data_IF_140841192766
#
_entry.id   IF_140841192766
#
_cell.length_a   1.000
_cell.length_b   1.000
_cell.length_c   1.000
_cell.angle_alpha   90.00
_cell.angle_beta   90.00
_cell.angle_gamma   90.00
#
_symmetry.space_group_name_H-M   'P 1'
#
loop_
_entity.id
_entity.type
_entity.pdbx_description
1 polymer ?
#
# COMPACT_ATOMS: atom_id res chain seq x y z
N UNK A 1 13.30 28.33 12.45
CA UNK A 1 12.14 28.99 11.98
C UNK A 1 11.84 28.15 10.47
N UNK A 2 10.50 28.10 9.72
CA UNK A 2 10.07 27.17 8.36
C UNK A 2 9.84 28.41 7.80
N UNK A 3 10.00 28.75 6.49
CA UNK A 3 9.60 29.60 5.91
C UNK A 3 8.72 28.68 4.20
N UNK A 4 7.23 29.08 4.47
CA UNK A 4 6.35 28.21 3.50
C UNK A 4 5.93 29.26 2.53
N UNK A 5 6.41 28.91 0.92
CA UNK A 5 5.95 29.84 0.09
C UNK A 5 5.10 28.61 -0.63
N UNK A 6 3.67 29.18 -1.36
CA UNK A 6 2.82 28.22 -1.92
C UNK A 6 2.59 29.22 -3.07
N UNK A 7 2.34 28.61 -4.40
CA UNK A 7 2.06 29.51 -5.76
C UNK A 7 1.15 28.33 -6.24
N UNK A 8 -0.03 28.52 -6.14
CA UNK A 8 -1.39 27.89 -5.91
C UNK A 8 -1.65 27.93 -7.95
N UNK A 9 -1.26 28.72 -8.09
CA UNK A 9 -1.60 29.30 -9.84
C UNK A 9 -0.50 28.40 -10.96
N UNK A 10 0.42 27.68 -9.99
CA UNK A 10 2.21 27.08 -11.01
C UNK A 10 1.64 25.42 -9.76
N UNK A 11 1.26 24.76 -10.97
CA UNK A 11 1.16 23.57 -11.16
C UNK A 11 2.38 22.09 -11.47
N UNK A 12 2.80 21.48 -10.66
CA UNK A 12 3.52 20.78 -10.77
C UNK A 12 3.36 19.32 -11.03
N UNK A 13 2.71 18.68 -11.36
CA UNK A 13 2.01 17.39 -11.02
C UNK A 13 0.90 17.22 -10.76
N UNK A 14 0.23 15.53 -10.49
CA UNK A 14 -0.74 15.43 -9.76
C UNK A 14 -0.44 15.00 -7.90
N UNK A 15 -1.68 15.17 -7.53
CA UNK A 15 -1.33 14.41 -6.00
C UNK A 15 -1.49 12.84 -5.99
N UNK A 16 -0.33 11.77 -5.70
CA UNK A 16 -0.68 10.85 -6.06
C UNK A 16 -1.44 9.96 -4.80
N UNK A 17 -1.85 8.49 -5.35
CA UNK A 17 -2.95 8.22 -3.83
C UNK A 17 -1.48 7.30 -2.96
N UNK A 18 -1.35 8.09 -2.32
CA UNK A 18 -0.30 7.64 -1.07
C UNK A 18 -0.84 7.44 -0.10
N UNK A 19 -1.96 7.26 -0.03
CA UNK A 19 -3.21 7.08 1.50
C UNK A 19 -4.12 6.11 1.05
N UNK A 20 -3.75 5.42 0.11
CA UNK A 20 -4.70 3.44 -0.21
C UNK A 20 -4.12 2.78 1.19
N UNK A 21 -5.04 2.10 1.03
CA UNK A 21 -5.02 0.91 2.22
C UNK A 21 -5.08 -0.29 2.15
N UNK A 22 -3.83 -1.27 2.35
CA UNK A 22 -4.20 -2.50 2.64
C UNK A 22 -5.21 -2.98 3.78
N UNK A 23 -6.65 -4.01 3.08
CA UNK A 23 -7.53 -4.60 3.90
C UNK A 23 -8.46 -3.78 4.34
N UNK A 24 -9.59 -3.63 3.82
CA UNK A 24 -10.65 -2.91 3.94
C UNK A 24 -11.50 -2.85 5.69
N UNK A 25 -11.53 -1.81 6.08
CA UNK A 25 -13.12 -1.82 7.56
C UNK A 25 -13.99 -2.51 7.56
N UNK A 26 -14.06 -3.57 7.91
CA UNK A 26 -15.60 -4.26 8.26
C UNK A 26 -15.03 -5.16 9.53
N UNK A 27 -16.49 -5.03 10.28
CA UNK A 27 -16.59 -6.29 11.11
C UNK A 27 -17.08 -7.51 10.52
N UNK A 28 -16.82 -8.63 11.18
CA UNK A 28 -17.02 -10.08 11.36
C UNK A 28 -17.98 -9.99 12.18
N UNK A 29 -19.46 -10.71 12.22
CA UNK A 29 -20.14 -10.82 13.18
C UNK A 29 -20.59 -12.29 13.37
N UNK A 30 -21.07 -12.84 14.16
CA UNK A 30 -21.65 -14.13 14.02
C UNK A 30 -22.68 -14.34 12.94
N UNK A 31 -23.90 -13.49 12.80
CA UNK A 31 -24.52 -13.74 11.53
C UNK A 31 -24.18 -12.90 10.42
N UNK A 32 -23.71 -11.48 10.63
CA UNK A 32 -23.54 -10.89 9.42
C UNK A 32 -22.60 -10.32 9.46
N UNK A 33 -22.23 -9.54 8.18
CA UNK A 33 -20.49 -8.79 8.23
C UNK A 33 -21.05 -7.19 8.77
N UNK A 34 -20.69 -6.43 8.78
CA UNK A 34 -20.90 -4.85 9.37
C UNK A 34 -19.88 -4.40 8.21
N UNK A 35 -19.94 -3.81 7.30
CA UNK A 35 -19.46 -3.22 6.20
C UNK A 35 -19.39 -1.35 6.55
N UNK A 36 -20.33 -1.06 8.01
CA UNK A 36 -20.21 0.66 7.34
C UNK A 36 -18.93 1.66 7.97
N UNK A 37 -18.07 0.84 8.37
CA UNK A 37 -17.07 1.43 8.55
C UNK A 37 -16.20 1.75 7.16
N UNK A 38 -16.55 0.93 6.30
CA UNK A 38 -15.77 1.57 5.07
C UNK A 38 -16.22 2.75 4.92
N UNK A 39 -17.52 3.51 4.91
CA UNK A 39 -17.54 4.70 5.41
C UNK A 39 -16.36 5.89 5.21
N UNK A 40 -15.71 5.54 6.35
CA UNK A 40 -14.18 6.05 6.94
C UNK A 40 -13.51 6.43 5.28
N UNK A 41 -13.03 5.09 5.07
CA UNK A 41 -12.78 4.99 3.81
C UNK A 41 -12.59 6.39 2.89
N UNK A 42 -13.88 6.05 2.80
CA UNK A 42 -14.60 6.93 1.13
C UNK A 42 -14.56 8.67 1.86
N UNK A 43 -15.16 8.79 3.01
CA UNK A 43 -14.79 10.23 3.42
C UNK A 43 -13.48 10.59 3.96
N UNK A 44 -12.40 9.85 3.89
CA UNK A 44 -11.08 9.92 3.74
C UNK A 44 -10.46 10.07 1.86
N UNK A 45 -11.39 10.20 1.12
CA UNK A 45 -11.14 10.28 -0.29
C UNK A 45 -10.05 9.05 -0.51
N UNK A 46 -10.08 7.93 -0.12
CA UNK A 46 -9.12 6.86 -0.14
C UNK A 46 -9.68 5.93 -1.11
N UNK A 47 -8.72 6.36 -2.36
CA UNK A 47 -9.15 5.57 -3.69
C UNK A 47 -9.33 4.16 -4.13
N UNK A 48 -7.96 3.45 -3.44
CA UNK A 48 -7.86 1.58 -3.79
C UNK A 48 -7.50 1.13 -1.93
N UNK A 49 -8.22 -0.42 -2.02
CA UNK A 49 -7.92 -1.20 -0.90
C UNK A 49 -6.65 -2.15 -1.65
N UNK A 50 -5.52 -2.49 -0.94
CA UNK A 50 -4.83 -3.77 -1.21
C UNK A 50 -5.45 -5.32 -0.52
N UNK A 51 -5.94 -6.52 -1.16
CA UNK A 51 -6.57 -7.40 -0.62
C UNK A 51 -5.40 -8.43 -0.35
N UNK A 52 -4.93 -8.50 0.87
CA UNK A 52 -4.26 -9.65 1.14
C UNK A 52 -4.21 -9.46 2.79
N UNK A 53 -4.32 -10.88 2.60
CA UNK A 53 -4.81 -11.01 4.62
C UNK A 53 -6.00 -10.54 5.11
N UNK A 54 -6.81 -10.22 3.70
CA UNK A 54 -8.39 -10.27 4.58
C UNK A 54 -9.13 -11.42 5.10
N UNK A 55 -9.54 -10.81 6.57
CA UNK A 55 -10.03 -11.61 7.41
C UNK A 55 -11.57 -11.78 6.99
N UNK A 56 -12.07 -13.00 7.71
CA UNK A 56 -13.65 -13.19 7.89
C UNK A 56 -14.15 -13.28 8.71
N UNK A 57 -15.38 -13.87 9.35
CA UNK A 57 -16.13 -14.73 10.71
C UNK A 57 -16.00 -15.82 10.07
N UNK A 58 -15.27 -16.91 11.04
CA UNK A 58 -15.29 -18.51 11.35
C UNK A 58 -14.20 -18.50 10.45
N UNK A 59 -12.91 -18.14 10.79
CA UNK A 59 -11.38 -18.17 10.51
C UNK A 59 -11.50 -18.19 8.78
N UNK A 60 -12.50 -17.32 8.54
CA UNK A 60 -12.49 -16.49 7.30
C UNK A 60 -11.42 -16.22 6.18
N UNK A 61 -10.45 -15.63 7.51
CA UNK A 61 -8.94 -14.92 7.20
C UNK A 61 -8.39 -14.92 5.68
N UNK A 62 -9.42 -15.09 4.44
CA UNK A 62 -9.09 -15.98 2.91
C UNK A 62 -9.94 -15.50 2.11
N UNK A 63 -11.02 -14.09 2.33
CA UNK A 63 -11.75 -14.09 1.39
C UNK A 63 -11.39 -14.09 -0.20
N UNK A 64 -10.26 -13.99 -0.74
CA UNK A 64 -9.60 -13.15 -2.13
C UNK A 64 -8.47 -15.10 -2.48
N UNK A 65 -8.32 -15.64 -0.97
CA UNK A 65 -7.51 -16.56 -1.71
C UNK A 65 -7.54 -17.42 -2.60
N UNK A 66 -7.00 -17.51 -4.15
CA UNK A 66 -7.53 -18.80 -4.68
C UNK A 66 -7.59 -20.35 -4.43
N UNK A 67 -6.93 -20.70 -3.34
CA UNK A 67 -7.30 -22.15 -2.86
C UNK A 67 -8.58 -21.83 -2.07
N UNK A 68 -9.32 -21.13 -1.60
CA UNK A 68 -10.44 -20.80 -1.07
C UNK A 68 -11.62 -20.22 -1.83
N UNK A 69 -11.20 -20.02 -2.82
CA UNK A 69 -12.49 -20.04 -4.32
C UNK A 69 -12.27 -21.19 -5.02
N UNK A 70 -11.34 -21.80 -5.98
CA UNK A 70 -11.28 -23.13 -5.78
C UNK A 70 -10.76 -23.99 -5.10
N UNK A 71 -10.92 -24.89 -4.20
CA UNK A 71 -10.89 -25.81 -3.14
C UNK A 71 -10.26 -27.05 -3.89
N UNK A 72 -10.70 -27.63 -4.51
CA UNK A 72 -9.79 -28.88 -5.59
C UNK A 72 -9.07 -28.41 -6.30
N UNK A 73 -7.71 -29.13 -6.75
CA UNK A 73 -6.77 -27.88 -7.80
C UNK A 73 -7.09 -29.50 -8.67
N UNK A 74 -7.68 -30.69 -8.51
CA UNK A 74 -8.06 -31.20 -9.95
C UNK A 74 -9.19 -31.50 -10.47
N UNK A 75 -10.62 -30.64 -9.53
CA UNK A 75 -11.63 -29.89 -10.74
C UNK A 75 -11.46 -29.26 -11.99
N UNK A 76 -12.45 -29.82 -12.68
CA UNK A 76 -12.72 -28.89 -13.82
C UNK A 76 -12.21 -27.20 -13.94
N UNK A 77 -11.31 -26.91 -14.31
CA UNK A 77 -11.51 -25.28 -13.77
C UNK A 77 -12.23 -24.13 -15.15
N UNK A 78 -13.14 -25.30 -15.83
CA UNK A 78 -14.24 -24.38 -16.78
C UNK A 78 -15.83 -24.48 -16.64
N UNK A 79 -15.85 -25.31 -15.24
CA UNK A 79 -16.62 -25.59 -14.55
C UNK A 79 -17.28 -24.61 -13.77
N UNK A 80 -18.32 -23.36 -13.64
CA UNK A 80 -18.27 -22.70 -12.57
C UNK A 80 -18.62 -23.46 -10.94
N UNK A 81 -19.40 -24.74 -11.12
CA UNK A 81 -19.36 -25.45 -9.86
C UNK A 81 -18.21 -25.88 -9.15
N UNK A 82 -16.73 -25.40 -9.67
CA UNK A 82 -15.96 -26.01 -9.12
C UNK A 82 -15.12 -24.36 -8.41
N UNK A 83 -16.14 -23.40 -8.13
CA UNK A 83 -15.47 -22.21 -7.81
C UNK A 83 -16.42 -21.75 -6.57
N UNK A 84 -16.01 -21.38 -5.49
CA UNK A 84 -17.27 -20.53 -3.97
C UNK A 84 -16.71 -19.38 -3.60
N UNK A 85 -17.12 -18.15 -4.36
CA UNK A 85 -17.36 -16.94 -4.90
C UNK A 85 -17.81 -16.49 -3.41
N UNK A 86 -18.58 -17.04 -2.57
CA UNK A 86 -19.45 -16.18 -1.89
C UNK A 86 -19.32 -15.10 -0.56
N UNK A 87 -18.20 -15.88 -0.47
CA UNK A 87 -17.03 -14.75 0.91
C UNK A 87 -16.40 -13.91 0.06
N UNK A 88 -16.15 -13.88 -1.20
CA UNK A 88 -15.30 -13.00 -1.80
C UNK A 88 -16.23 -11.80 -2.22
N UNK A 89 -17.23 -12.45 -2.74
CA UNK A 89 -18.74 -11.57 -3.33
C UNK A 89 -18.91 -10.39 -2.52
N UNK A 90 -19.40 -10.97 -1.46
CA UNK A 90 -19.93 -9.95 -0.48
C UNK A 90 -19.05 -8.76 -0.19
N UNK A 91 -17.57 -9.42 0.39
CA UNK A 91 -16.18 -8.19 0.85
C UNK A 91 -16.56 -6.98 -0.70
N UNK A 92 -16.23 -7.70 -2.02
CA UNK A 92 -16.65 -6.59 -3.04
C UNK A 92 -17.03 -6.26 -3.58
N UNK A 93 -18.85 -6.80 -3.39
CA UNK A 93 -19.61 -5.53 -3.20
C UNK A 93 -19.71 -4.66 -2.78
N UNK A 94 -19.27 -4.85 -1.85
CA UNK A 94 -19.73 -3.31 -0.66
C UNK A 94 -18.28 -2.75 -1.10
N UNK A 95 -17.04 -3.07 -0.97
CA UNK A 95 -16.12 -2.33 -1.14
C UNK A 95 -16.31 -1.62 -2.96
N UNK A 96 -17.26 -1.85 -3.77
CA UNK A 96 -17.66 -1.19 -4.74
C UNK A 96 -18.78 -0.27 -4.42
N UNK A 97 -19.56 -0.47 -3.72
CA UNK A 97 -20.88 0.35 -3.55
C UNK A 97 -20.05 1.27 -2.61
N UNK A 98 -19.01 1.48 -1.61
CA UNK A 98 -18.48 2.74 -1.04
C UNK A 98 -17.99 3.12 -1.46
N UNK A 99 -16.68 3.00 -3.56
CA UNK A 99 -16.60 3.50 -3.86
C UNK A 99 -15.03 2.91 -4.02
N UNK A 100 -14.55 1.87 -3.39
CA UNK A 100 -13.48 1.91 -3.37
C UNK A 100 -12.87 0.35 -4.13
N UNK A 101 -11.89 0.73 -4.90
CA UNK A 101 -11.16 0.13 -5.99
C UNK A 101 -10.44 -0.97 -5.20
N UNK A 102 -10.85 -2.42 -5.50
CA UNK A 102 -9.44 -3.44 -5.25
C UNK A 102 -8.44 -3.75 -5.57
N UNK A 103 -7.16 -3.70 -5.28
CA UNK A 103 -6.20 -4.12 -6.16
C UNK A 103 -5.93 -5.39 -5.48
N UNK A 104 -6.42 -6.31 -6.16
CA UNK A 104 -7.00 -8.30 -5.96
C UNK A 104 -5.36 -9.00 -6.04
N UNK A 105 -4.34 -9.46 -5.10
CA UNK A 105 -4.10 -9.98 -4.86
C UNK A 105 -4.40 -11.47 -5.34
N UNK A 106 -3.86 -12.35 -6.26
CA UNK A 106 -4.14 -13.46 -6.60
C UNK A 106 -2.83 -14.48 -5.95
N UNK A 107 -3.54 -15.27 -5.03
CA UNK A 107 -2.39 -15.82 -4.27
C UNK A 107 -3.10 -16.63 -2.80
N UNK A 108 -2.46 -16.29 -2.01
CA UNK A 108 -2.93 -16.98 -0.17
C UNK A 108 -2.44 -15.88 0.47
N UNK A 109 -2.93 -16.27 1.86
CA UNK A 109 -3.05 -15.21 2.96
C UNK A 109 -2.06 -15.79 3.70
N UNK A 110 -0.97 -14.88 4.50
CA UNK A 110 -0.01 -15.68 5.56
C UNK A 110 -0.50 -16.11 6.28
N UNK A 111 -1.56 -16.01 7.14
CA UNK A 111 -2.18 -16.58 8.05
C UNK A 111 -3.19 -18.28 7.84
N UNK A 112 -2.89 -18.58 6.58
CA UNK A 112 -3.12 -19.63 6.05
C UNK A 112 -1.48 -21.02 6.07
N UNK A 113 -0.49 -20.23 6.19
CA UNK A 113 0.57 -20.66 6.09
C UNK A 113 0.70 -22.79 6.92
N UNK A 114 -0.11 -22.27 8.59
CA UNK A 114 0.27 -23.03 9.05
C UNK A 114 -0.15 -24.56 9.26
N UNK A 115 -0.94 -25.21 8.33
CA UNK A 115 -1.99 -25.67 8.10
C UNK A 115 -1.84 -26.65 6.84
N UNK A 116 -2.07 -27.65 6.77
CA UNK A 116 -2.05 -28.69 5.13
C UNK A 116 -3.01 -28.19 4.66
N UNK A 117 -3.03 -27.70 3.54
CA UNK A 117 -3.94 -27.62 2.34
C UNK A 117 -3.44 -27.90 1.27
N UNK A 118 -4.08 -28.11 0.11
CA UNK A 118 -3.59 -28.28 -1.12
C UNK A 118 -2.94 -27.57 -1.48
N UNK A 119 -2.54 -26.78 -2.18
CA UNK A 119 -1.81 -26.00 -3.01
C UNK A 119 -1.33 -24.62 -2.51
N UNK A 120 -1.74 -24.33 -1.20
CA UNK A 120 -1.67 -23.07 -0.64
C UNK A 120 -0.44 -22.70 -1.01
N UNK A 121 0.83 -22.51 -0.10
CA UNK A 121 2.29 -21.84 0.06
C UNK A 121 2.60 -22.62 -1.10
N UNK A 122 2.45 -23.92 -0.99
CA UNK A 122 3.28 -25.22 -1.99
C UNK A 122 3.23 -24.49 -3.84
N UNK A 123 4.35 -24.45 -4.61
CA UNK A 123 4.07 -24.31 -5.85
C UNK A 123 2.58 -25.44 -6.37
N UNK A 124 1.77 -24.44 -7.41
CA UNK A 124 0.95 -25.73 -7.82
C UNK A 124 1.47 -26.61 -8.94
N UNK A 125 0.60 -27.64 -8.16
CA UNK A 125 1.03 -29.01 -9.51
C UNK A 125 1.26 -28.74 -11.01
N UNK A 126 0.47 -27.62 -11.80
CA UNK A 126 0.43 -27.48 -13.25
C UNK A 126 0.20 -25.97 -13.00
N UNK A 127 1.21 -25.28 -13.12
CA UNK A 127 1.28 -23.04 -13.39
C UNK A 127 0.20 -23.13 -13.96
N UNK A 128 0.31 -23.50 -15.31
CA UNK A 128 -0.94 -23.10 -16.85
C UNK A 128 -2.72 -23.42 -16.57
N UNK A 129 -2.63 -24.33 -15.41
CA UNK A 129 -3.79 -24.21 -15.13
C UNK A 129 -4.27 -23.37 -13.59
N UNK A 130 -3.08 -23.30 -13.13
CA UNK A 130 -3.54 -22.43 -11.73
C UNK A 130 -3.39 -21.17 -12.61
N UNK A 131 -2.92 -20.64 -14.07
CA UNK A 131 -3.20 -19.45 -14.72
C UNK A 131 -4.64 -19.21 -15.27
N UNK A 132 -5.28 -20.21 -15.59
CA UNK A 132 -6.76 -20.44 -15.70
C UNK A 132 -7.64 -20.04 -14.89
N UNK A 133 -7.38 -21.04 -13.65
CA UNK A 133 -8.34 -20.37 -12.44
C UNK A 133 -7.99 -19.14 -12.17
N UNK A 134 -6.76 -18.62 -12.37
CA UNK A 134 -6.96 -16.72 -12.01
C UNK A 134 -7.41 -15.93 -13.00
N UNK A 135 -7.52 -16.77 -14.41
CA UNK A 135 -8.16 -15.93 -15.44
C UNK A 135 -9.75 -16.28 -15.01
N UNK A 136 -10.43 -17.25 -14.71
CA UNK A 136 -11.51 -17.02 -14.23
C UNK A 136 -11.99 -16.33 -13.02
N UNK A 137 -11.50 -16.40 -12.18
CA UNK A 137 -11.66 -15.09 -11.14
C UNK A 137 -11.63 -13.94 -11.76
N UNK A 138 -10.56 -13.17 -12.42
CA UNK A 138 -11.05 -12.42 -13.36
C UNK A 138 -12.25 -11.92 -13.87
N UNK A 139 -12.43 -12.89 -14.92
CA UNK A 139 -13.93 -12.77 -15.72
C UNK A 139 -14.86 -12.66 -14.95
N UNK A 140 -15.27 -13.38 -13.43
CA UNK A 140 -16.11 -13.75 -12.53
C UNK A 140 -16.36 -11.76 -12.22
N UNK A 141 -15.65 -11.22 -11.48
CA UNK A 141 -14.88 -10.07 -11.71
C UNK A 141 -15.69 -9.10 -12.54
N UNK A 142 -15.30 -9.31 -13.69
CA UNK A 142 -14.63 -7.75 -14.21
C UNK A 142 -15.53 -8.21 -16.04
N UNK A 143 -16.08 -9.90 -16.10
CA UNK A 143 -16.77 -9.90 -17.61
C UNK A 143 -18.37 -10.80 -17.30
N UNK A 144 -18.69 -10.83 -15.74
CA UNK A 144 -19.63 -11.95 -15.77
C UNK A 144 -20.44 -12.82 -15.74
N UNK A 145 -19.08 -13.40 -15.01
CA UNK A 145 -18.54 -14.94 -15.50
C UNK A 145 -19.33 -15.90 -14.24
N UNK A 146 -19.93 -16.70 -14.34
CA UNK A 146 -20.47 -17.55 -13.24
C UNK A 146 -21.36 -16.94 -12.25
N UNK A 147 -22.30 -16.10 -13.01
CA UNK A 147 -23.13 -15.31 -12.37
C UNK A 147 -22.65 -14.17 -11.66
N UNK A 148 -21.09 -13.52 -11.71
CA UNK A 148 -20.58 -12.77 -11.35
C UNK A 148 -20.46 -11.14 -12.00
N UNK A 149 -19.64 -10.26 -11.99
CA UNK A 149 -20.02 -8.90 -12.41
C UNK A 149 -19.27 -8.08 -13.72
N UNK A 150 -19.22 -6.77 -13.50
CA UNK A 150 -18.14 -5.87 -14.32
C UNK A 150 -17.95 -5.05 -13.66
N UNK A 151 -17.25 -5.06 -12.86
CA UNK A 151 -16.37 -3.99 -12.25
C UNK A 151 -15.57 -3.19 -12.84
N UNK A 152 -14.32 -4.30 -13.50
CA UNK A 152 -13.48 -3.13 -13.98
C UNK A 152 -12.15 -3.47 -13.25
N UNK A 153 -12.18 -4.15 -12.25
CA UNK A 153 -11.03 -4.26 -11.55
C UNK A 153 -9.87 -3.94 -12.29
N UNK A 154 -8.87 -3.02 -12.37
CA UNK A 154 -7.57 -2.59 -12.55
C UNK A 154 -6.69 -3.39 -12.18
N UNK A 155 -6.31 -3.31 -10.82
CA UNK A 155 -4.96 -3.92 -10.84
C UNK A 155 -5.05 -5.48 -10.07
N UNK A 156 -4.34 -6.38 -10.54
CA UNK A 156 -4.27 -7.83 -10.33
C UNK A 156 -2.77 -8.29 -9.67
N UNK A 157 -2.36 -8.50 -8.45
CA UNK A 157 -1.66 -8.51 -8.37
C UNK A 157 -0.80 -9.98 -8.03
N UNK A 158 0.18 -10.42 -8.81
CA UNK A 158 0.48 -12.02 -8.30
C UNK A 158 1.71 -12.14 -7.45
N UNK A 159 0.31 -12.96 -6.36
CA UNK A 159 1.16 -13.44 -5.06
C UNK A 159 1.15 -12.47 -3.99
N UNK A 160 2.26 -12.78 -3.08
CA UNK A 160 2.57 -11.98 -1.85
C UNK A 160 3.92 -12.53 -1.21
N UNK A 161 5.28 -11.78 -0.96
CA UNK A 161 6.20 -12.12 -0.19
C UNK A 161 6.77 -13.72 -0.42
N UNK A 162 6.58 -14.49 -1.77
CA UNK A 162 7.27 -15.71 -1.91
C UNK A 162 8.96 -15.51 -1.51
N UNK A 163 9.65 -14.08 -1.11
CA UNK A 163 10.98 -14.47 -0.86
C UNK A 163 11.18 -14.18 0.55
N UNK A 164 9.75 -14.21 1.44
CA UNK A 164 9.84 -14.02 2.68
C UNK A 164 10.81 -15.45 3.78
N UNK A 165 11.94 -15.79 3.01
CA UNK A 165 12.38 -16.68 3.98
C UNK A 165 12.92 -18.00 2.98
N UNK A 166 13.73 -19.32 3.21
CA UNK A 166 14.82 -19.57 2.32
C UNK A 166 13.48 -20.86 1.83
N UNK A 167 13.67 -21.32 0.72
CA UNK A 167 12.84 -22.79 0.23
C UNK A 167 12.91 -23.79 1.19
N UNK A 168 11.57 -23.85 1.37
CA UNK A 168 11.17 -25.12 2.43
C UNK A 168 10.82 -24.64 3.86
N UNK A 169 11.28 -23.52 3.98
CA UNK A 169 11.33 -22.35 5.34
C UNK A 169 10.44 -21.34 4.68
N UNK A 170 9.62 -21.09 4.03
CA UNK A 170 9.25 -19.88 3.82
C UNK A 170 8.04 -19.64 4.15
N UNK A 171 7.23 -18.82 4.70
CA UNK A 171 5.89 -18.67 5.31
C UNK A 171 4.80 -18.29 4.03
N UNK A 172 5.31 -18.18 2.35
CA UNK A 172 4.42 -17.84 1.60
C UNK A 172 4.60 -18.78 0.37
N UNK A 173 5.84 -19.06 0.05
CA UNK A 173 6.32 -19.92 -0.77
C UNK A 173 7.08 -21.35 -0.33
N UNK A 174 6.68 -22.11 -0.30
CA UNK A 174 7.56 -23.30 -0.18
C UNK A 174 8.48 -23.93 -1.45
N UNK A 175 8.73 -23.74 -2.67
CA UNK A 175 9.05 -23.70 -3.78
C UNK A 175 10.38 -23.06 -3.40
N UNK A 176 11.30 -23.55 -4.51
CA UNK A 176 12.80 -22.69 -5.36
C UNK A 176 11.93 -21.35 -5.56
N UNK A 177 12.85 -20.72 -5.68
CA UNK A 177 12.49 -18.89 -6.39
C UNK A 177 12.45 -18.87 -7.75
N UNK A 178 13.24 -19.98 -8.68
CA UNK A 178 12.93 -19.99 -9.65
C UNK A 178 11.38 -20.77 -10.52
N UNK A 179 11.06 -21.51 -9.51
CA UNK A 179 9.65 -21.84 -9.39
C UNK A 179 8.84 -20.93 -9.83
N UNK A 180 8.69 -20.26 -8.40
CA UNK A 180 8.03 -18.86 -8.48
C UNK A 180 8.06 -17.65 -9.64
N UNK A 181 9.68 -17.41 -10.11
CA UNK A 181 9.59 -16.47 -11.83
C UNK A 181 8.87 -17.65 -12.58
N UNK A 182 9.27 -18.84 -12.68
CA UNK A 182 8.28 -19.23 -13.70
C UNK A 182 6.31 -19.42 -13.51
N UNK A 183 5.71 -19.62 -12.28
CA UNK A 183 4.67 -19.19 -12.44
C UNK A 183 3.90 -18.25 -12.32
N UNK A 184 4.88 -16.78 -11.75
CA UNK A 184 4.83 -15.60 -12.36
C UNK A 184 4.61 -15.62 -14.06
N UNK A 185 5.74 -15.89 -14.88
CA UNK A 185 5.83 -15.60 -16.29
C UNK A 185 4.63 -16.64 -16.65
N UNK A 186 4.33 -17.83 -16.51
CA UNK A 186 2.90 -18.63 -17.20
C UNK A 186 1.76 -17.62 -16.76
N UNK A 187 1.92 -17.32 -15.77
CA UNK A 187 0.70 -16.61 -15.54
C UNK A 187 0.03 -15.10 -16.01
N UNK A 188 1.45 -14.54 -15.76
CA UNK A 188 1.28 -12.82 -16.42
C UNK A 188 1.12 -13.16 -17.76
N UNK A 189 1.72 -13.61 -18.47
CA UNK A 189 1.74 -14.22 -20.43
C UNK A 189 0.37 -14.65 -20.36
N UNK A 190 -0.67 -15.60 -20.01
CA UNK A 190 -1.38 -16.01 -20.16
C UNK A 190 -2.92 -15.01 -20.11
N UNK A 191 -2.84 -14.17 -18.39
CA UNK A 191 -3.74 -13.29 -18.06
C UNK A 191 -3.50 -12.42 -19.17
N UNK A 192 -2.54 -11.58 -19.48
CA UNK A 192 -2.17 -10.84 -20.45
C UNK A 192 -3.17 -10.88 -21.76
N UNK A 193 -2.39 -12.21 -22.05
CA UNK A 193 -2.89 -13.03 -23.70
C UNK A 193 -4.85 -13.16 -23.43
N UNK A 194 -5.27 -12.95 -22.19
CA UNK A 194 -6.88 -12.85 -22.28
C UNK A 194 -7.56 -11.91 -21.54
N UNK A 195 -6.78 -10.49 -21.44
CA UNK A 195 -7.18 -9.13 -21.41
C UNK A 195 -6.54 -8.42 -21.73
N UNK A 196 -5.29 -8.50 -22.41
CA UNK A 196 -4.57 -7.31 -22.58
C UNK A 196 -4.47 -6.23 -21.97
N UNK A 197 -4.65 -4.64 -22.05
CA UNK A 197 -4.68 -3.73 -21.46
C UNK A 197 -5.49 -2.94 -20.51
N UNK A 198 -7.21 -4.25 -20.41
CA UNK A 198 -8.23 -4.06 -19.53
C UNK A 198 -7.71 -4.44 -18.35
N UNK A 199 -6.68 -5.15 -18.40
CA UNK A 199 -6.23 -4.98 -16.67
C UNK A 199 -4.78 -4.79 -16.36
N UNK A 200 -4.43 -4.59 -15.49
CA UNK A 200 -2.81 -4.24 -15.31
C UNK A 200 -2.18 -5.66 -14.16
N UNK A 201 -1.25 -5.95 -14.72
CA UNK A 201 -0.89 -7.51 -14.24
C UNK A 201 0.71 -7.09 -13.32
N UNK A 202 0.56 -7.13 -12.31
CA UNK A 202 1.88 -7.24 -11.37
C UNK A 202 2.22 -7.93 -9.97
N UNK A 203 3.10 -7.71 -9.69
CA UNK A 203 3.59 -8.22 -8.43
C UNK A 203 5.12 -7.64 -7.66
N UNK A 204 5.65 -8.92 -7.32
CA UNK A 204 4.98 -9.67 -6.52
C UNK A 204 5.12 -9.85 -4.77
N UNK A 205 4.86 -8.45 -4.10
CA UNK A 205 4.56 -8.23 -2.79
C UNK A 205 6.16 -8.27 -2.38
N UNK A 206 7.13 -7.86 -2.78
CA UNK A 206 8.73 -7.83 -2.70
C UNK A 206 8.50 -8.12 -0.67
N UNK A 207 9.16 -8.56 0.20
CA UNK A 207 8.91 -8.39 1.72
C UNK A 207 9.97 -7.50 1.95
N UNK A 208 11.09 -6.99 1.33
CA UNK A 208 11.56 -5.76 1.65
C UNK A 208 13.12 -6.36 1.51
N UNK A 209 13.69 -4.85 0.83
CA UNK A 209 15.30 -5.11 0.44
C UNK A 209 16.26 -4.74 1.31
N UNK A 210 16.38 -4.79 2.73
CA UNK A 210 17.29 -4.76 3.85
C UNK A 210 18.23 -5.29 3.71
N UNK A 211 18.79 -6.30 2.67
CA UNK A 211 20.12 -6.52 2.01
C UNK A 211 21.08 -5.60 1.71
N UNK A 212 20.21 -4.54 0.94
CA UNK A 212 21.32 -3.23 0.21
C UNK A 212 22.28 -3.00 1.76
N UNK A 213 21.33 -2.54 3.30
CA UNK A 213 22.26 -2.26 4.60
C UNK A 213 23.64 -2.85 4.93
N UNK A 214 23.60 -4.07 3.96
CA UNK A 214 25.12 -5.17 4.43
C UNK A 214 25.83 -4.49 3.75
N UNK A 215 25.59 -4.62 2.57
CA UNK A 215 26.93 -4.07 1.30
C UNK A 215 26.70 -2.69 0.49
N UNK A 216 26.43 -1.43 1.53
CA UNK A 216 26.03 -0.30 0.63
C UNK A 216 26.66 0.25 -0.57
N UNK A 217 27.94 -0.20 -0.48
CA UNK A 217 29.21 0.26 -1.64
C UNK A 217 28.48 -0.49 -2.66
N UNK A 218 28.15 -1.64 -2.40
CA UNK A 218 28.33 -3.00 -3.89
C UNK A 218 27.29 -2.83 -4.61
N UNK A 219 25.94 -2.03 -3.94
CA UNK A 219 24.76 -1.38 -4.47
C UNK A 219 24.41 0.04 -4.68
N UNK A 220 25.81 0.42 -4.19
CA UNK A 220 25.89 2.24 -4.93
C UNK A 220 24.66 3.15 -3.93
N UNK A 221 24.34 2.70 -2.61
CA UNK A 221 23.65 3.35 -1.75
C UNK A 221 24.71 4.35 -0.71
N UNK A 222 24.51 5.38 -0.40
CA UNK A 222 25.33 5.98 0.92
C UNK A 222 24.57 6.30 2.02
N UNK A 223 24.88 4.96 2.59
CA UNK A 223 24.59 4.88 3.93
C UNK A 223 25.68 3.82 4.82
N UNK A 224 25.53 4.00 6.35
CA UNK A 224 26.43 3.41 7.17
C UNK A 224 26.31 1.88 6.94
N UNK A 225 27.44 0.73 6.39
CA UNK A 225 27.57 -0.44 6.38
C UNK A 225 26.68 -1.03 7.52
N UNK A 226 25.57 -1.78 7.81
CA UNK A 226 25.34 -2.59 8.78
C UNK A 226 25.90 -3.96 8.82
N UNK A 227 26.58 -4.19 10.64
CA UNK A 227 27.30 -5.42 10.48
C UNK A 227 25.91 -6.78 10.53
N UNK A 228 26.69 -7.79 9.66
CA UNK A 228 25.89 -9.09 9.52
C UNK A 228 25.54 -9.40 11.04
N UNK A 229 24.28 -9.99 11.19
CA UNK A 229 22.85 -10.18 12.54
C UNK A 229 22.64 -11.46 11.75
N UNK A 230 21.86 -12.07 12.77
CA UNK A 230 20.78 -13.52 12.59
C UNK A 230 19.55 -12.98 11.96
N UNK A 231 19.37 -11.50 11.03
CA UNK A 231 18.87 -11.53 9.54
C UNK A 231 19.34 -11.25 8.48
N UNK A 232 20.85 -11.68 8.73
CA UNK A 232 21.59 -11.51 7.30
C UNK A 232 21.13 -12.77 6.06
N UNK A 233 21.11 -13.63 6.38
CA UNK A 233 21.01 -14.63 5.43
C UNK A 233 19.37 -14.73 4.63
N UNK A 234 18.34 -14.19 5.71
CA UNK A 234 16.98 -13.79 4.88
C UNK A 234 16.80 -12.87 4.05
N UNK A 235 17.53 -11.48 4.71
CA UNK A 235 17.27 -10.10 4.16
C UNK A 235 18.45 -10.32 2.74
N UNK A 236 19.54 -11.04 2.80
CA UNK A 236 20.30 -10.98 1.25
C UNK A 236 19.60 -11.94 0.64
N UNK A 237 18.79 -13.05 0.96
CA UNK A 237 17.82 -14.06 0.27
C UNK A 237 16.94 -12.94 -0.53
N UNK A 238 15.87 -12.48 0.23
CA UNK A 238 15.25 -11.66 -0.63
C UNK A 238 15.56 -10.56 -1.68
N UNK A 239 17.17 -9.85 -1.63
CA UNK A 239 17.40 -9.34 -1.81
C UNK A 239 18.10 -10.00 -3.59
N UNK A 240 18.52 -11.28 -3.23
CA UNK A 240 19.20 -11.90 -4.48
C UNK A 240 17.80 -12.95 -5.35
N UNK A 241 16.46 -12.92 -4.33
CA UNK A 241 15.23 -13.57 -5.40
C UNK A 241 14.47 -11.64 -6.14
N UNK A 242 14.99 -11.09 -5.20
CA UNK A 242 14.69 -9.55 -6.31
C UNK A 242 15.63 -9.72 -7.53
N UNK A 243 16.22 -9.77 -7.57
CA UNK A 243 17.48 -9.47 -8.58
C UNK A 243 17.59 -10.51 -9.53
N UNK A 244 17.65 -11.83 -9.32
CA UNK A 244 16.62 -13.01 -9.84
C UNK A 244 15.14 -12.84 -10.58
N UNK A 245 14.71 -12.58 -10.05
CA UNK A 245 12.89 -12.47 -10.50
C UNK A 245 13.33 -10.85 -11.64
N UNK A 246 13.90 -10.10 -11.73
CA UNK A 246 14.45 -8.98 -12.45
C UNK A 246 14.94 -9.75 -13.95
N UNK A 247 16.18 -10.57 -13.76
CA UNK A 247 16.67 -11.20 -14.89
C UNK A 247 15.38 -11.98 -15.41
N UNK A 248 15.20 -12.81 -14.70
CA UNK A 248 14.07 -13.90 -15.10
C UNK A 248 13.06 -13.46 -16.00
N UNK A 249 12.18 -12.36 -15.69
CA UNK A 249 11.28 -11.39 -16.31
C UNK A 249 11.88 -11.25 -17.38
N UNK A 250 12.99 -10.19 -17.47
CA UNK A 250 13.49 -10.11 -18.85
C UNK A 250 13.83 -10.50 -19.69
N UNK A 251 14.32 -12.02 -19.55
CA UNK A 251 15.35 -12.94 -20.31
C UNK A 251 13.41 -13.45 -21.28
N UNK A 252 12.64 -13.68 -20.56
CA UNK A 252 11.50 -14.41 -20.73
C UNK A 252 10.48 -13.43 -21.34
N UNK A 253 10.75 -12.45 -21.45
CA UNK A 253 9.65 -11.15 -21.82
C UNK A 253 8.33 -11.59 -20.98
N UNK A 254 8.23 -11.50 -19.97
CA UNK A 254 7.47 -12.12 -18.97
C UNK A 254 6.56 -10.60 -19.02
N UNK A 255 5.13 -10.17 -19.23
CA UNK A 255 4.92 -8.85 -18.65
C UNK A 255 4.46 -8.12 -17.28
N UNK A 256 4.86 -7.25 -17.19
CA UNK A 256 4.49 -6.61 -15.98
C UNK A 256 4.33 -5.33 -16.08
N UNK A 257 3.58 -4.62 -15.67
CA UNK A 257 2.74 -3.49 -15.68
C UNK A 257 2.74 -2.37 -14.46
N UNK A 258 3.03 -3.31 -13.33
CA UNK A 258 3.61 -2.50 -11.87
C UNK A 258 4.35 -3.42 -11.16
N UNK A 259 5.30 -2.93 -10.41
CA UNK A 259 6.09 -3.39 -9.40
C UNK A 259 5.37 -3.51 -8.00
N UNK A 260 5.64 -4.07 -7.40
CA UNK A 260 5.05 -4.21 -5.69
C UNK A 260 5.60 -4.81 -4.54
N UNK A 261 6.55 -3.67 -3.91
CA UNK A 261 7.14 -4.21 -2.74
C UNK A 261 6.86 -3.72 -1.18
N UNK A 262 7.37 -4.15 -0.50
CA UNK A 262 6.89 -3.59 1.52
C UNK A 262 8.20 -2.79 1.99
N UNK A 263 7.99 -2.24 3.07
CA UNK A 263 8.74 -1.43 4.03
C UNK A 263 7.97 -1.43 5.56
N UNK A 264 8.56 -1.41 6.33
CA UNK A 264 8.57 -1.78 7.82
C UNK A 264 9.75 -0.82 8.20
N UNK A 265 10.97 -0.07 7.47
CA UNK A 265 11.43 0.83 7.86
C UNK A 265 11.18 2.24 8.22
N UNK A 266 12.11 2.99 8.76
CA UNK A 266 12.00 4.70 8.80
C UNK A 266 12.06 4.89 7.57
N UNK A 267 11.52 6.31 7.37
CA UNK A 267 11.43 7.14 6.48
C UNK A 267 12.30 7.44 5.54
N UNK A 268 13.61 6.98 6.10
CA UNK A 268 14.86 7.56 4.73
C UNK A 268 14.84 6.14 4.21
N UNK A 269 14.83 4.78 5.21
CA UNK A 269 15.72 3.90 4.51
C UNK A 269 14.37 3.51 3.77
N UNK A 270 13.28 3.70 3.84
CA UNK A 270 12.54 3.56 2.86
C UNK A 270 12.69 4.02 1.40
N UNK A 271 12.43 5.07 1.30
CA UNK A 271 12.98 5.80 0.45
C UNK A 271 14.23 5.44 -0.32
N UNK A 272 14.99 5.30 0.48
CA UNK A 272 16.48 4.71 -0.08
C UNK A 272 16.14 3.33 -1.06
N UNK A 273 15.26 2.39 -0.29
CA UNK A 273 15.27 0.99 -1.34
C UNK A 273 14.11 1.48 -2.04
N UNK A 274 13.23 2.40 -2.61
CA UNK A 274 12.55 2.76 -3.25
C UNK A 274 13.33 2.96 -4.70
N UNK A 275 14.10 4.22 -4.25
CA UNK A 275 15.41 4.90 -5.15
C UNK A 275 15.95 3.79 -6.03
N UNK A 276 16.90 2.39 -4.72
CA UNK A 276 17.45 1.36 -5.30
C UNK A 276 16.08 0.35 -6.70
N UNK A 277 15.25 0.31 -5.92
CA UNK A 277 14.28 -0.48 -6.93
C UNK A 277 13.83 0.15 -8.19
N UNK A 278 13.65 1.48 -8.11
CA UNK A 278 13.83 1.91 -9.33
C UNK A 278 15.13 2.06 -10.37
N UNK A 279 16.23 2.40 -9.78
CA UNK A 279 17.25 1.94 -10.32
C UNK A 279 17.32 0.93 -11.43
N UNK A 280 16.80 -0.20 -10.73
CA UNK A 280 17.08 -1.38 -10.69
C UNK A 280 16.27 -2.13 -12.03
N UNK A 281 14.93 -1.53 -12.11
CA UNK A 281 14.06 -1.72 -12.88
C UNK A 281 14.43 -0.62 -14.09
N UNK A 282 14.75 0.57 -14.04
CA UNK A 282 15.21 1.21 -14.95
C UNK A 282 16.76 0.47 -16.34
N UNK A 283 17.14 -0.43 -15.15
CA UNK A 283 18.79 -1.09 -15.58
C UNK A 283 18.42 -2.14 -16.43
N UNK A 284 17.20 -2.84 -15.93
CA UNK A 284 16.19 -3.97 -16.83
C UNK A 284 15.49 -3.23 -18.03
N UNK A 285 15.50 -2.45 -18.09
CA UNK A 285 14.42 -1.28 -19.09
C UNK A 285 12.86 -1.36 -19.00
N UNK A 286 12.81 -1.43 -17.70
CA UNK A 286 11.39 -1.20 -17.36
C UNK A 286 11.06 0.39 -16.69
N UNK A 287 11.52 1.66 -17.68
CA UNK A 287 11.57 2.65 -17.62
C UNK A 287 9.76 3.38 -17.02
N UNK A 288 9.87 3.64 -16.04
CA UNK A 288 8.33 4.49 -16.11
C UNK A 288 7.34 3.77 -15.45
N UNK A 289 7.99 2.20 -15.24
CA UNK A 289 7.18 1.17 -14.45
C UNK A 289 5.77 1.78 -13.56
N UNK A 290 5.14 1.42 -13.26
CA UNK A 290 4.23 2.22 -12.08
C UNK A 290 5.02 1.00 -10.44
N UNK A 291 5.18 1.77 -9.50
CA UNK A 291 5.70 1.09 -8.03
C UNK A 291 4.91 1.40 -7.09
N UNK A 292 4.01 0.07 -6.85
CA UNK A 292 3.48 0.65 -5.56
C UNK A 292 4.36 -0.28 -4.09
N UNK A 293 4.60 0.77 -3.01
CA UNK A 293 4.44 0.15 -1.97
C UNK A 293 3.77 -0.22 -0.81
N UNK A 294 3.01 -1.78 -1.70
CA UNK A 294 1.94 -1.70 -0.82
C UNK A 294 1.79 -2.50 0.36
N UNK A 295 2.44 -2.57 1.03
CA UNK A 295 2.54 -2.70 2.69
C UNK A 295 3.43 -2.30 2.82
N UNK A 296 2.80 -1.11 3.58
CA UNK A 296 4.21 -0.64 4.80
C UNK A 296 3.20 0.58 5.88
N UNK A 297 4.12 0.32 6.92
CA UNK A 297 3.42 1.21 8.31
C UNK A 297 4.96 2.23 8.82
N UNK A 298 5.15 3.23 8.75
CA UNK A 298 6.13 3.81 9.35
C UNK A 298 6.32 3.78 11.30
N UNK A 299 4.70 3.52 12.06
CA UNK A 299 4.65 3.60 13.12
C UNK A 299 3.94 1.96 13.18
N UNK A 300 4.68 1.22 13.40
CA UNK A 300 4.10 -0.20 13.35
C UNK A 300 4.18 -0.79 14.99
N UNK A 301 4.82 -0.13 15.60
CA UNK A 301 4.38 -1.23 17.00
C UNK A 301 3.40 -0.76 17.65
N UNK A 302 2.69 -1.56 18.18
CA UNK A 302 1.38 -1.38 19.17
C UNK A 302 1.16 -0.61 19.93
N UNK A 303 1.97 -0.08 20.66
CA UNK A 303 2.38 0.95 22.03
C UNK A 303 2.18 2.57 21.01
N UNK A 304 2.33 2.62 19.73
CA UNK A 304 2.46 3.84 18.99
C UNK A 304 0.49 4.08 18.77
N UNK A 305 0.05 3.10 18.69
CA UNK A 305 -1.26 3.47 17.81
C UNK A 305 -1.19 4.56 18.83
N UNK A 306 -2.30 5.35 18.12
CA UNK A 306 -3.39 6.28 18.19
C UNK A 306 -2.42 7.71 19.00
N UNK A 307 -1.20 7.66 18.70
CA UNK A 307 -0.28 8.73 19.68
C UNK A 307 -0.32 9.72 18.22
N UNK A 308 0.43 10.93 18.81
CA UNK A 308 0.52 11.54 17.19
C UNK A 308 2.04 11.34 16.89
N UNK A 309 2.85 10.90 17.41
CA UNK A 309 4.08 10.09 16.76
C UNK A 309 3.53 9.31 15.71
N UNK A 310 2.72 8.11 15.55
CA UNK A 310 1.77 7.85 14.46
C UNK A 310 1.38 8.08 13.09
N UNK A 311 0.77 9.07 13.81
CA UNK A 311 -0.07 10.33 12.72
C UNK A 311 1.18 10.92 11.78
N UNK A 312 2.06 11.74 12.60
CA UNK A 312 2.71 12.40 11.87
C UNK A 312 4.08 11.65 11.06
N UNK A 313 4.12 10.41 11.76
CA UNK A 313 5.19 9.45 11.20
C UNK A 313 4.35 9.12 9.75
N UNK A 314 3.52 8.54 9.77
CA UNK A 314 2.64 7.90 8.81
C UNK A 314 2.72 9.08 7.91
N UNK A 315 2.10 10.52 8.20
CA UNK A 315 1.87 11.94 6.81
C UNK A 315 3.29 11.97 6.38
N UNK A 316 4.22 11.83 7.28
CA UNK A 316 5.52 12.20 6.21
C UNK A 316 6.07 11.26 5.60
N UNK A 317 5.65 9.94 5.84
CA UNK A 317 5.90 8.64 5.02
C UNK A 317 5.53 9.48 3.56
N UNK A 318 3.71 9.38 3.83
CA UNK A 318 2.78 9.15 2.48
C UNK A 318 4.04 10.88 1.74
N UNK A 319 4.22 12.26 2.30
CA UNK A 319 4.93 13.06 1.82
C UNK A 319 6.06 12.70 1.23
N UNK A 320 7.49 11.86 1.49
CA UNK A 320 8.11 12.18 1.61
C UNK A 320 7.92 10.60 0.37
N UNK A 321 7.67 9.84 -0.04
CA UNK A 321 7.50 8.78 -0.93
C UNK A 321 6.28 9.53 -2.01
N UNK A 322 5.77 10.69 -2.31
CA UNK A 322 5.11 11.73 -3.03
C UNK A 322 6.38 12.08 -3.99
N UNK A 323 7.24 12.37 -3.47
CA UNK A 323 8.03 13.22 -4.03
C UNK A 323 9.15 12.19 -4.49
N UNK A 324 9.26 10.96 -4.81
CA UNK A 324 10.13 9.70 -5.31
C UNK A 324 9.58 8.92 -6.64
N UNK A 325 9.88 8.10 -7.13
CA UNK A 325 9.17 7.32 -7.89
C UNK A 325 7.62 6.91 -7.99
N UNK A 326 7.98 6.71 -6.63
CA UNK A 326 6.21 5.26 -6.29
C UNK A 326 5.18 6.27 -6.42
N UNK A 327 4.40 5.49 -7.31
CA UNK A 327 3.22 6.10 -7.73
C UNK A 327 1.63 5.66 -6.49
N UNK A 328 2.39 4.10 -5.79
CA UNK A 328 0.79 4.84 -4.93
C UNK A 328 1.62 4.06 -3.48
N UNK A 329 0.88 4.00 -2.12
CA UNK A 329 1.11 3.32 -1.11
C UNK A 329 0.18 2.96 -0.76
N UNK A 330 0.45 1.03 0.04
CA UNK A 330 -0.98 0.73 0.74
C UNK A 330 -0.67 0.29 2.17
N UNK A 331 -1.05 1.52 3.16
CA UNK A 331 -0.78 1.56 4.64
C UNK A 331 -1.46 0.18 5.48
N UNK A 332 -0.59 -0.77 5.75
CA UNK A 332 -1.07 -1.89 6.99
C UNK A 332 -1.07 -1.51 8.18
N UNK A 333 -2.51 -1.64 8.61
CA UNK A 333 -3.49 -1.46 7.82
C UNK A 333 -4.81 -0.79 8.57
N UNK A 334 -6.12 -0.82 7.42
CA UNK A 334 -7.70 -0.37 7.89
C UNK A 334 -8.07 -1.47 8.50
N UNK A 335 -7.75 -2.45 9.00
CA UNK A 335 -8.56 -3.66 9.65
C UNK A 335 -9.09 -3.01 10.75
N UNK A 336 -10.21 -3.10 11.71
CA UNK A 336 -11.01 -2.82 12.77
C UNK A 336 -10.52 -3.37 14.13
N UNK A 337 -9.96 -4.76 13.37
CA UNK A 337 -9.47 -5.53 14.69
C UNK A 337 -7.92 -5.37 15.62
N UNK A 338 -7.70 -5.73 16.73
CA UNK A 338 -6.48 -5.63 17.37
C UNK A 338 -5.26 -6.03 16.49
N UNK A 339 -4.77 -5.09 15.83
CA UNK A 339 -3.31 -5.38 14.59
C UNK A 339 -2.30 -4.87 15.78
N UNK A 340 -1.01 -5.98 15.01
CA UNK A 340 0.03 -5.64 15.91
C UNK A 340 0.68 -4.56 15.40
N UNK A 341 0.29 -3.93 14.38
CA UNK A 341 1.00 -2.93 13.53
C UNK A 341 0.40 -1.76 13.79
N UNK A 342 -0.60 -1.67 14.27
CA UNK A 342 -1.33 -0.76 14.75
C UNK A 342 -2.97 -0.33 13.61
N UNK A 343 -3.23 1.06 13.42
CA UNK A 343 -4.41 0.80 12.47
C UNK A 343 -5.02 2.35 12.38
N UNK A 344 -6.32 2.31 12.07
CA UNK A 344 -7.05 3.38 11.80
C UNK A 344 -8.29 3.52 12.98
N UNK A 345 -8.65 2.65 13.66
CA UNK A 345 -9.24 2.28 14.73
C UNK A 345 -9.11 2.15 16.18
N UNK A 346 -9.70 2.70 16.66
CA UNK A 346 -9.27 2.24 18.64
C UNK A 346 -9.91 0.30 18.51
N UNK A 347 -9.17 -0.54 19.13
CA UNK A 347 -9.31 -1.64 19.24
C UNK A 347 -10.65 -2.56 20.03
N UNK A 348 -11.29 -1.49 21.14
CA UNK A 348 -12.35 -1.69 21.47
C UNK A 348 -13.33 -0.90 21.36
N UNK A 349 -12.88 0.29 20.82
CA UNK A 349 -13.98 0.84 20.76
C UNK A 349 -14.77 1.42 19.27
N UNK A 350 -13.44 0.72 18.43
CA UNK A 350 -13.61 0.72 16.76
C UNK A 350 -14.09 2.30 16.15
N UNK A 351 -13.65 3.56 17.12
CA UNK A 351 -13.70 4.84 16.92
C UNK A 351 -12.39 5.00 16.10
N UNK A 352 -12.69 6.58 15.18
CA UNK A 352 -11.20 6.42 14.37
C UNK A 352 -10.30 7.04 15.46
N UNK A 353 -8.70 7.00 15.61
CA UNK A 353 -8.03 7.72 16.12
C UNK A 353 -7.06 8.63 15.22
N UNK A 354 -6.16 9.48 16.12
CA UNK A 354 -5.28 10.13 14.72
C UNK A 354 -4.77 9.73 13.74
N UNK A 355 -4.27 8.89 13.52
CA UNK A 355 -3.87 7.97 12.14
C UNK A 355 -5.00 8.19 11.06
N UNK A 356 -6.08 8.08 11.54
CA UNK A 356 -6.93 7.89 10.33
C UNK A 356 -7.51 9.65 10.14
N UNK A 357 -7.42 10.36 10.71
CA UNK A 357 -7.46 11.37 10.19
C UNK A 357 -5.97 12.87 9.71
N UNK A 358 -4.97 11.92 9.84
CA UNK A 358 -3.66 12.50 9.29
C UNK A 358 -4.19 11.71 7.33
N UNK A 359 -4.50 10.52 7.54
CA UNK A 359 -5.32 9.70 6.14
C UNK A 359 -6.06 11.17 5.26
N UNK A 360 -6.93 10.95 6.03
CA UNK A 360 -7.99 11.62 5.89
C UNK A 360 -7.81 13.44 5.86
N UNK A 361 -6.74 14.22 6.20
CA UNK A 361 -6.30 15.38 5.77
C UNK A 361 -5.20 14.94 4.35
N UNK A 362 -4.43 14.38 4.84
CA UNK A 362 -4.24 13.91 2.72
C UNK A 362 -4.96 13.72 1.40
N UNK A 363 -6.17 13.50 1.83
CA UNK A 363 -7.15 13.33 0.92
C UNK A 363 -8.15 14.30 0.89
N UNK A 364 -8.09 14.95 1.57
CA UNK A 364 -8.65 16.41 0.98
C UNK A 364 -7.50 17.30 -0.14
N UNK A 365 -6.15 17.01 0.00
CA UNK A 365 -5.41 17.63 -0.95
C UNK A 365 -5.49 16.48 -2.57
N UNK A 366 -5.60 14.84 -2.23
CA UNK A 366 -6.01 13.92 -3.18
C UNK A 366 -7.32 14.48 -3.87
N UNK A 367 -8.73 14.78 -3.05
CA UNK A 367 -9.43 15.76 -4.01
C UNK A 367 -9.20 16.66 -4.89
N UNK A 368 -8.20 17.61 -4.68
CA UNK A 368 -8.28 18.58 -5.55
C UNK A 368 -7.00 18.14 -6.72
N UNK A 369 -6.52 17.02 -6.69
CA UNK A 369 -6.04 16.26 -8.14
C UNK A 369 -4.81 16.75 -8.45
N UNK A 370 -4.49 18.05 -8.31
CA UNK A 370 -3.40 18.83 -8.90
C UNK A 370 -2.48 19.31 -7.40
N UNK A 371 -1.08 18.86 -7.93
CA UNK A 371 0.23 19.45 -6.95
C UNK A 371 0.18 20.91 -7.33
N UNK A 372 0.04 21.95 -6.51
CA UNK A 372 0.79 22.90 -6.51
C UNK A 372 2.18 22.79 -6.30
N UNK A 373 2.73 24.62 -6.63
CA UNK A 373 3.84 24.61 -6.27
C UNK A 373 4.44 25.10 -5.22
N UNK A 374 4.98 24.31 -4.09
CA UNK A 374 5.66 24.60 -2.68
C UNK A 374 6.51 24.73 -2.67
N UNK A 375 7.48 25.75 -1.80
CA UNK A 375 9.03 25.91 -1.31
C UNK A 375 8.94 25.79 -0.14
N UNK A 376 9.54 25.20 0.44
CA UNK A 376 9.88 25.23 2.36
C UNK A 376 11.43 25.21 2.39
N UNK A 377 11.49 26.44 3.03
CA UNK A 377 13.18 26.95 3.93
C UNK A 377 12.80 26.35 5.31
N UNK A 378 13.79 25.13 5.07
CA UNK A 378 13.30 24.71 6.66
C UNK A 378 14.72 24.87 7.45
N UNK A 379 15.88 26.03 6.98
CA UNK A 379 16.84 26.55 7.66
C UNK A 379 17.83 25.05 8.06
N UNK A 380 17.70 24.34 7.99
CA UNK A 380 18.37 22.91 7.91
C UNK A 380 17.32 21.75 8.74
N UNK A 381 16.87 22.58 9.11
CA UNK A 381 15.71 21.83 10.16
C UNK A 381 15.44 20.34 9.41
N UNK A 382 15.62 19.23 9.52
CA UNK A 382 15.04 17.84 9.56
C UNK A 382 13.49 17.13 9.88
N UNK A 383 13.17 16.60 9.25
CA UNK A 383 11.53 16.00 9.75
C UNK A 383 10.64 16.89 9.40
N UNK A 384 10.58 17.64 8.53
CA UNK A 384 9.61 18.89 7.77
C UNK A 384 9.24 18.49 6.83
N UNK A 385 7.81 18.09 6.46
CA UNK A 385 7.62 17.67 5.13
C UNK A 385 6.36 18.65 5.10
N UNK A 386 6.48 18.73 3.34
CA UNK A 386 4.68 19.62 3.01
C UNK A 386 4.91 19.10 1.64
N UNK A 387 3.16 19.40 1.39
CA UNK A 387 2.93 19.28 0.17
C UNK A 387 1.38 20.40 -0.10
N UNK A 388 1.44 20.56 -1.61
CA UNK A 388 -0.01 21.80 -1.45
C UNK A 388 -0.90 20.96 -2.67
N UNK A 389 -1.84 21.05 -2.42
CA UNK A 389 -3.05 20.90 -3.64
C UNK A 389 -3.79 22.04 -4.59
N UNK A 390 -4.04 21.76 -5.41
CA UNK A 390 -5.25 23.05 -5.91
C UNK A 390 -6.25 22.45 -6.94
N UNK A 391 -7.30 22.79 -7.12
CA UNK A 391 -8.46 22.66 -8.44
C UNK A 391 -8.70 23.53 -9.12
N UNK A 392 -8.14 24.78 -8.57
CA UNK A 392 -8.27 26.20 -9.51
C UNK A 392 -8.68 26.80 -9.06
N UNK A 393 -9.77 26.70 -8.02
CA UNK A 393 -10.82 27.57 -6.96
C UNK A 393 -10.73 26.98 -5.17
N UNK A 394 -10.33 25.87 -4.83
CA UNK A 394 -9.95 25.23 -3.64
C UNK A 394 -8.51 24.38 -4.02
N UNK A 395 -7.95 25.68 -2.71
CA UNK A 395 -6.52 25.17 -2.15
C UNK A 395 -6.21 24.79 -0.71
N UNK A 396 -5.20 23.94 -0.87
CA UNK A 396 -4.43 23.37 0.36
C UNK A 396 -3.50 23.05 0.26
N UNK A 397 -2.78 23.52 1.75
CA UNK A 397 -1.28 22.93 1.98
C UNK A 397 -1.07 21.71 3.74
N UNK A 398 -0.49 21.20 3.48
CA UNK A 398 -0.67 20.01 4.23
C UNK A 398 1.52 20.00 4.78
N UNK A 399 0.93 20.12 6.18
CA UNK A 399 2.24 20.39 6.76
C UNK A 399 2.44 19.44 7.84
N UNK A 400 3.57 18.61 8.01
CA UNK A 400 3.85 17.46 8.68
C UNK A 400 5.46 18.20 9.74
N UNK A 401 5.07 18.35 10.71
CA UNK A 401 6.35 18.22 11.87
C UNK A 401 6.51 16.73 12.46
N UNK A 402 7.40 16.32 11.73
CA UNK A 402 8.04 14.91 12.62
C UNK A 402 9.26 15.00 13.06
N UNK A 403 9.09 15.50 13.85
CA UNK A 403 10.64 15.96 15.21
C UNK A 403 9.98 16.12 16.52
N UNK A 404 10.92 16.04 17.43
CA UNK A 404 10.55 16.34 19.14
C UNK A 404 10.44 17.54 19.55
N UNK A 405 10.63 18.64 18.50
CA UNK A 405 10.41 19.85 18.60
C UNK A 405 9.40 20.83 17.96
N UNK A 406 9.16 21.40 18.48
CA UNK A 406 7.80 22.80 17.64
C UNK A 406 8.43 22.95 17.21
N UNK A 407 8.01 23.96 16.05
CA UNK A 407 8.44 24.94 14.83
C UNK A 407 7.54 25.73 14.38
N UNK A 408 8.40 26.90 14.68
CA UNK A 408 7.63 28.38 14.08
C UNK A 408 7.77 28.12 12.87
N UNK A 409 6.13 28.53 12.27
CA UNK A 409 6.16 28.29 10.46
C UNK A 409 6.01 29.94 9.92
N UNK A 410 6.16 30.06 9.39
CA UNK A 410 5.74 31.73 8.47
C UNK A 410 4.96 30.82 6.91
N UNK A 411 3.75 31.35 6.73
CA UNK A 411 3.00 31.01 5.25
C UNK A 411 3.44 32.54 4.41
N UNK A 412 3.06 32.42 3.07
CA UNK A 412 2.38 33.31 2.71
C UNK A 412 1.11 33.62 2.10
N UNK A 413 0.66 32.70 3.05
CA UNK A 413 -1.35 32.19 3.49
C UNK A 413 -1.75 33.24 3.87
N UNK A 414 -2.67 34.08 3.75
CA UNK A 414 -3.40 35.00 4.78
C UNK A 414 -5.00 34.69 4.55
N UNK A 415 -5.96 36.12 4.91
CA UNK A 415 -7.03 35.95 4.92
C UNK A 415 -7.48 35.21 3.98
N UNK A 416 -9.07 34.24 4.26
CA UNK A 416 -9.30 33.77 3.36
C UNK A 416 -8.79 31.94 4.12
N UNK A 417 -7.63 31.93 4.26
CA UNK A 417 -7.59 29.86 4.69
C UNK A 417 -7.89 30.19 6.23
N UNK A 418 -7.88 28.47 6.46
CA UNK A 418 -8.62 28.25 7.97
C UNK A 418 -7.32 27.09 8.05
N UNK A 419 -6.25 27.40 9.48
CA UNK A 419 -5.46 26.25 9.97
C UNK A 419 -6.55 25.23 10.55
N UNK A 420 -6.44 23.83 10.26
CA UNK A 420 -6.55 22.75 10.85
C UNK A 420 -5.77 21.99 11.78
N UNK A 421 -5.27 21.08 13.13
CA UNK A 421 -4.47 20.62 13.00
C UNK A 421 -5.41 18.88 13.28
N UNK A 422 -3.91 18.30 13.04
CA UNK A 422 -4.46 16.86 13.18
C UNK A 422 -3.16 16.01 14.44
N UNK A 423 -3.51 16.02 15.54
CA UNK A 423 -2.51 14.91 16.60
C UNK A 423 -3.32 14.24 17.14
N UNK A 424 -3.08 13.65 18.30
CA UNK A 424 -3.77 12.83 19.31
C UNK A 424 -4.69 13.27 19.88
N UNK A 425 -5.09 14.84 20.03
CA UNK A 425 -5.94 15.66 20.55
C UNK A 425 -6.82 16.82 19.74
N UNK A 426 -6.30 16.82 18.72
CA UNK A 426 -7.30 17.16 17.37
C UNK A 426 -6.90 16.28 16.16
N UNK A 427 -8.45 16.33 15.45
CA UNK A 427 -8.88 15.55 14.27
C UNK A 427 -9.20 16.42 13.35
N UNK A 428 -8.74 16.89 12.70
CA UNK A 428 -8.96 18.03 11.64
C UNK A 428 -9.51 18.69 12.32
N UNK A 429 -9.24 19.33 13.51
CA UNK A 429 -10.28 20.57 14.65
C UNK A 429 -9.79 21.79 13.42
N UNK A 430 -10.43 22.51 12.87
CA UNK A 430 -10.44 24.60 12.79
C UNK A 430 -9.81 25.09 14.24
N UNK A 431 -8.88 25.54 14.08
CA UNK A 431 -8.41 26.45 15.35
C UNK A 431 -8.55 28.29 14.77
N UNK A 432 -8.22 28.63 15.80
CA UNK A 432 -8.00 30.27 15.55
C UNK A 432 -6.66 30.64 15.68
N UNK A 433 -5.49 29.88 14.62
CA UNK A 433 -4.33 30.15 14.54
C UNK A 433 -3.96 30.94 13.43
N UNK A 434 -3.24 31.72 12.68
CA UNK A 434 -3.11 32.49 11.97
C UNK A 434 -2.54 31.61 10.66
N UNK A 435 -2.84 31.66 9.28
CA UNK A 435 -2.34 30.86 8.75
C UNK A 435 -0.68 31.66 8.22
N UNK A 436 -0.63 33.05 8.18
CA UNK A 436 0.18 33.36 7.64
C UNK A 436 1.46 33.19 8.99
N UNK A 437 1.69 32.42 10.23
CA UNK A 437 2.37 32.42 11.20
C UNK A 437 1.70 31.64 12.21
N UNK A 438 2.14 30.44 12.48
CA UNK A 438 2.01 29.94 14.01
C UNK A 438 2.81 28.67 14.44
N UNK A 439 2.71 28.56 15.81
CA UNK A 439 3.82 27.16 16.32
C UNK A 439 3.49 26.24 15.59
N UNK A 440 4.05 25.30 14.64
CA UNK A 440 3.39 23.83 14.49
C UNK A 440 3.91 22.75 15.91
N UNK A 441 3.36 22.10 16.91
CA UNK A 441 3.86 21.36 17.85
C UNK A 441 4.73 20.47 17.35
N UNK A 442 5.76 19.63 18.31
CA UNK A 442 6.39 18.27 17.90
C UNK A 442 5.01 17.25 17.76
N UNK A 443 6.11 16.67 16.77
CA UNK A 443 4.83 15.24 15.94
C UNK A 443 3.28 15.87 15.41
N UNK A 444 3.30 16.90 15.32
CA UNK A 444 1.95 18.12 14.62
C UNK A 444 1.52 17.89 13.43
N UNK A 445 0.59 17.83 12.64
CA UNK A 445 -0.28 18.20 11.87
C UNK A 445 -0.70 19.26 11.09
N UNK A 446 -0.53 20.27 10.16
CA UNK A 446 -1.36 21.45 10.09
C UNK A 446 -1.86 21.23 8.73
N UNK A 447 -3.41 21.13 8.30
CA UNK A 447 -3.95 21.04 7.49
C UNK A 447 -3.95 23.10 7.21
N UNK A 448 -3.63 23.83 5.92
CA UNK A 448 -4.11 24.77 5.70
C UNK A 448 -5.15 24.94 4.21
N UNK A 449 -6.57 25.17 4.48
CA UNK A 449 -7.08 25.64 3.55
C UNK A 449 -8.46 26.68 3.26
N UNK A 450 -8.64 26.77 2.16
CA UNK A 450 -9.48 27.86 1.72
C UNK A 450 -11.28 27.67 1.65
N UNK A 451 -11.42 26.25 2.06
CA UNK A 451 -12.81 26.17 1.91
C UNK A 451 -13.01 24.90 2.74
#
# INVERSE_FOLDING_TARGET
MININVRFESTVGKIKPMHAVGQPPYKGGFLKFDFTHMQYITDANIPYSRLHDVGGAFGGYRFVDVPNIFRDFDADENDPASYDFSFTDVLIENMMEYGIKPIYRLGVTIENQAHIKAYRIYPPKDFGKWARICEHIIRHYNEGWADGYNFGIEYWEIWNEPDNGEAGRNQMWMGMPEEFFRLYDVAAKHLKSCFGDKIKIGGYGCSGLYGLYYHPDVYGINVPQREPDERYERDMHRLNFFNGFLEYIKENGSPIDFFTWHSYANIEKTAIIGEYIERRLRDFGYDGLEMHLNEWNAAHEGRLHGTSYASAANAAMMLRMHSSATYMLCYYDARITASAYGGFFAPLTFEPVSTYYAFAAYGKLYELGSQAMLTADTDGAEGFYSLAATDGERHAAYLVNFSEESREVRTNLSEGFSVYLVDAEHYIEKTELSPEGFTLGANQIALIMNY
#
